data_IF_404555757848
#
_entry.id   IF_404555757848
#
_cell.length_a   1.000
_cell.length_b   1.000
_cell.length_c   1.000
_cell.angle_alpha   90.00
_cell.angle_beta   90.00
_cell.angle_gamma   90.00
#
_symmetry.space_group_name_H-M   'P 1'
#
loop_
_entity.id
_entity.type
_entity.pdbx_description
1 polymer ?
#
# COMPACT_ATOMS: atom_id res chain seq x y z
N UNK A 1 -19.67 3.90 -19.08
CA UNK A 1 -19.00 3.01 -19.17
C UNK A 1 -18.24 2.67 -17.05
N UNK A 2 -18.42 1.41 -17.24
CA UNK A 2 -17.89 0.74 -15.58
C UNK A 2 -16.57 0.29 -15.35
N UNK A 3 -15.83 0.47 -14.52
CA UNK A 3 -14.68 -0.02 -14.44
C UNK A 3 -14.48 -0.80 -13.87
N UNK A 4 -13.55 -2.16 -14.00
CA UNK A 4 -13.09 -3.08 -12.47
C UNK A 4 -11.78 -2.77 -12.21
N UNK A 5 -11.55 -2.24 -11.08
CA UNK A 5 -10.09 -1.71 -10.22
C UNK A 5 -9.68 -2.32 -8.87
N UNK A 6 -8.67 -2.70 -9.44
CA UNK A 6 -7.72 -3.43 -8.25
C UNK A 6 -7.16 -2.60 -7.52
N UNK A 7 -6.93 -2.26 -6.18
CA UNK A 7 -6.25 -1.64 -5.09
C UNK A 7 -5.30 -2.15 -4.47
N UNK A 8 -3.99 -2.74 -4.85
CA UNK A 8 -3.10 -3.24 -3.97
C UNK A 8 -2.92 -1.99 -2.85
N UNK A 9 -2.84 -3.12 -1.81
CA UNK A 9 -2.85 -2.49 -0.59
C UNK A 9 -1.96 -3.39 0.63
N UNK A 10 -1.07 -2.38 1.17
CA UNK A 10 -0.71 -3.07 2.43
C UNK A 10 -0.46 -2.61 3.75
N UNK A 11 -0.53 -3.33 4.33
CA UNK A 11 -0.70 -3.03 6.09
C UNK A 11 1.14 -3.03 6.39
N UNK A 12 1.03 -1.74 7.31
CA UNK A 12 2.18 -1.25 7.77
C UNK A 12 2.49 -1.08 8.76
N UNK A 13 3.71 -0.93 9.54
CA UNK A 13 3.73 -0.29 10.76
C UNK A 13 4.06 1.77 10.68
N UNK A 14 3.33 2.25 11.36
CA UNK A 14 3.44 3.77 11.50
C UNK A 14 4.58 4.14 11.94
N UNK A 15 5.58 4.45 10.58
CA UNK A 15 6.92 4.78 10.95
C UNK A 15 7.07 6.62 10.96
N UNK A 16 5.98 7.04 10.80
CA UNK A 16 6.01 8.33 10.60
C UNK A 16 6.30 9.15 12.30
N UNK A 17 5.40 8.00 13.30
CA UNK A 17 5.83 8.52 14.66
C UNK A 17 6.65 7.83 15.43
N UNK A 18 8.01 7.77 15.09
CA UNK A 18 8.98 7.03 15.66
C UNK A 18 9.52 7.33 16.95
N UNK A 19 8.66 6.74 17.89
CA UNK A 19 9.82 7.28 19.17
C UNK A 19 10.22 6.32 19.65
N UNK A 20 11.26 6.28 20.73
CA UNK A 20 12.45 5.74 20.93
C UNK A 20 12.36 4.25 21.55
N UNK A 21 11.17 3.32 21.26
CA UNK A 21 10.61 2.42 21.37
C UNK A 21 10.62 1.60 20.00
N UNK A 22 10.43 2.37 18.45
CA UNK A 22 10.12 1.89 17.89
C UNK A 22 10.80 0.91 16.70
N UNK A 23 11.90 1.14 17.24
CA UNK A 23 13.05 -0.16 17.06
C UNK A 23 13.36 -0.91 18.03
N UNK A 24 13.66 -2.19 17.75
CA UNK A 24 14.26 -3.26 18.70
C UNK A 24 15.65 -3.34 18.87
N UNK A 25 16.50 -3.89 19.79
CA UNK A 25 17.67 -4.16 19.95
C UNK A 25 18.82 -4.41 18.90
N UNK A 26 18.16 -5.22 17.68
CA UNK A 26 18.74 -5.64 16.42
C UNK A 26 18.32 -4.47 15.38
N UNK A 27 17.82 -3.55 15.76
CA UNK A 27 17.50 -2.70 14.75
C UNK A 27 16.11 -2.73 13.62
N UNK A 28 15.86 -3.79 14.01
CA UNK A 28 14.50 -3.93 13.02
C UNK A 28 12.93 -3.09 13.56
N UNK A 29 12.02 -2.75 12.57
CA UNK A 29 10.69 -1.89 13.51
C UNK A 29 10.30 -2.99 14.70
N UNK A 30 10.23 -2.16 15.77
CA UNK A 30 8.83 -2.95 17.16
C UNK A 30 7.70 -2.82 16.56
N UNK A 31 7.10 -4.32 15.97
CA UNK A 31 5.75 -4.29 15.18
C UNK A 31 4.89 -4.30 16.54
N UNK A 32 5.15 -4.75 17.74
CA UNK A 32 4.26 -4.89 18.78
C UNK A 32 4.22 -3.22 19.47
N UNK A 33 5.34 -2.12 19.38
CA UNK A 33 5.16 -0.84 19.65
C UNK A 33 4.36 0.42 18.64
N UNK A 34 4.18 -0.13 17.19
CA UNK A 34 3.66 0.83 16.43
C UNK A 34 3.01 0.06 15.94
N UNK A 35 1.68 1.30 15.90
CA UNK A 35 0.08 0.92 15.02
C UNK A 35 0.27 -0.20 13.87
N UNK A 36 -0.22 -0.81 13.62
CA UNK A 36 -0.58 -1.30 11.95
C UNK A 36 -1.21 -0.47 11.89
N UNK A 37 -0.89 0.35 10.30
CA UNK A 37 -1.95 1.20 9.85
C UNK A 37 -1.83 0.96 8.46
N UNK A 38 -2.92 1.13 7.45
CA UNK A 38 -2.96 1.15 5.89
C UNK A 38 -2.10 2.51 5.65
N UNK A 39 -1.24 1.91 4.84
CA UNK A 39 -0.08 2.57 4.22
C UNK A 39 -0.61 3.67 3.30
N UNK A 40 0.36 5.43 3.95
CA UNK A 40 -0.66 6.47 3.09
C UNK A 40 -0.54 6.59 2.19
N UNK A 41 0.40 6.21 0.91
CA UNK A 41 0.36 6.37 -0.40
C UNK A 41 -1.04 5.21 -0.80
N UNK A 42 -0.88 3.88 -0.57
CA UNK A 42 -2.05 3.04 -1.01
C UNK A 42 -3.53 3.47 -0.50
N UNK A 43 -3.45 4.39 0.70
CA UNK A 43 -4.99 5.08 0.62
C UNK A 43 -5.46 5.86 0.17
N UNK A 44 -4.25 6.79 -0.53
CA UNK A 44 -4.20 7.93 -1.92
C UNK A 44 -4.85 6.91 -3.08
N UNK A 45 -4.12 6.15 -3.38
CA UNK A 45 -4.60 5.10 -4.37
C UNK A 45 -5.99 4.52 -4.20
N UNK A 46 -6.11 3.96 -2.83
CA UNK A 46 -7.93 3.76 -2.93
C UNK A 46 -8.39 5.02 -3.54
N UNK A 47 -8.27 6.34 -2.85
CA UNK A 47 -9.35 7.34 -3.33
C UNK A 47 -9.42 7.79 -4.78
N UNK A 48 -8.46 7.69 -5.17
CA UNK A 48 -8.17 7.68 -6.99
C UNK A 48 -9.37 6.62 -7.47
N UNK A 49 -9.45 5.46 -7.18
CA UNK A 49 -10.31 4.60 -7.33
C UNK A 49 -11.60 5.05 -7.20
N UNK A 50 -11.75 5.42 -5.65
CA UNK A 50 -12.93 5.72 -5.57
C UNK A 50 -13.67 6.99 -6.25
N UNK A 51 -12.94 7.70 -6.59
CA UNK A 51 -13.10 9.08 -7.57
C UNK A 51 -13.69 8.37 -9.00
N UNK A 52 -12.61 7.59 -9.47
CA UNK A 52 -13.38 7.08 -10.30
C UNK A 52 -14.43 6.30 -10.59
N UNK A 53 -15.11 5.17 -9.15
CA UNK A 53 -16.18 4.65 -8.76
C UNK A 53 -17.18 5.96 -8.72
N UNK A 54 -17.64 6.93 -8.18
CA UNK A 54 -18.02 8.13 -8.41
C UNK A 54 -18.63 8.56 -9.88
N UNK A 55 -17.05 8.61 -10.30
CA UNK A 55 -17.59 9.41 -11.79
C UNK A 55 -18.31 8.47 -13.12
N UNK A 56 -17.66 7.38 -12.51
CA UNK A 56 -18.43 5.96 -13.70
C UNK A 56 -19.24 5.00 -13.27
N UNK A 57 -20.47 5.07 -13.18
CA UNK A 57 -21.37 4.26 -12.27
C UNK A 57 -21.41 3.07 -12.57
N UNK A 58 -21.63 1.78 -11.69
CA UNK A 58 -20.87 0.54 -11.88
C UNK A 58 -19.54 -0.02 -11.72
N UNK A 59 -18.71 1.37 -11.68
CA UNK A 59 -17.81 0.75 -11.53
C UNK A 59 -17.51 0.16 -10.12
N UNK A 60 -16.33 -0.97 -9.70
CA UNK A 60 -15.84 -1.74 -8.60
C UNK A 60 -14.56 -1.92 -8.08
N UNK A 61 -14.77 -1.76 -6.74
CA UNK A 61 -13.20 -1.81 -6.22
C UNK A 61 -12.96 -2.97 -5.57
N UNK A 62 -11.95 -3.23 -6.24
CA UNK A 62 -11.39 -4.49 -5.84
C UNK A 62 -10.36 -4.45 -4.26
N UNK A 63 -10.07 -4.85 -3.18
CA UNK A 63 -8.71 -4.49 -2.40
C UNK A 63 -8.27 -6.25 -2.64
N UNK A 64 -6.45 -5.95 -2.49
CA UNK A 64 -5.72 -7.13 -2.45
C UNK A 64 -4.52 -6.71 -2.03
N UNK A 65 -4.41 -7.30 -0.72
CA UNK A 65 -3.79 -7.56 0.23
C UNK A 65 -2.40 -8.74 0.59
N UNK A 66 -1.05 -8.23 0.41
CA UNK A 66 -0.95 -9.93 0.70
C UNK A 66 0.06 -9.20 2.36
N UNK A 67 -0.04 -10.44 3.22
CA UNK A 67 0.51 -10.45 4.59
C UNK A 67 0.27 -11.56 5.71
N UNK A 68 0.12 -11.40 6.85
CA UNK A 68 -0.68 -12.23 8.02
C UNK A 68 -2.15 -12.20 7.64
N UNK A 69 -2.94 -12.94 8.61
CA UNK A 69 -4.39 -12.84 8.74
C UNK A 69 -4.93 -11.49 9.23
N UNK A 70 -4.26 -10.78 10.16
CA UNK A 70 -4.33 -9.72 10.67
C UNK A 70 -4.56 -8.11 9.52
N UNK A 71 -3.90 -8.58 8.38
CA UNK A 71 -3.70 -7.79 7.40
C UNK A 71 -5.05 -7.88 6.39
N UNK A 72 -6.45 -8.51 7.00
CA UNK A 72 -7.31 -8.72 6.86
C UNK A 72 -8.22 -7.07 7.25
N UNK A 73 -7.60 -6.19 8.11
CA UNK A 73 -7.91 -5.10 8.30
C UNK A 73 -7.73 -3.87 7.18
N UNK A 74 -7.06 -3.97 6.45
CA UNK A 74 -7.37 -3.37 5.36
C UNK A 74 -8.00 -3.20 4.41
N UNK A 75 -8.29 -4.78 4.03
CA UNK A 75 -9.53 -4.68 3.68
C UNK A 75 -10.83 -4.09 4.36
N UNK A 76 -10.97 -4.42 5.19
CA UNK A 76 -12.21 -3.96 5.93
C UNK A 76 -12.19 -2.06 6.26
N UNK A 77 -10.89 -1.49 6.20
CA UNK A 77 -11.08 -0.47 5.82
C UNK A 77 -11.04 0.23 4.74
N UNK A 78 -10.77 -0.58 3.65
CA UNK A 78 -11.26 -0.03 2.35
C UNK A 78 -12.74 -0.19 1.93
N UNK A 79 -13.53 -1.07 2.50
CA UNK A 79 -14.79 -1.52 2.55
C UNK A 79 -15.72 -0.46 3.75
N UNK A 80 -15.24 0.17 4.62
CA UNK A 80 -15.76 1.68 4.97
C UNK A 80 -15.57 2.78 5.00
N UNK A 81 -15.38 2.61 3.31
CA UNK A 81 -14.74 3.78 2.87
C UNK A 81 -15.09 3.60 0.97
N UNK A 82 -16.08 2.73 1.04
CA UNK A 82 -16.54 2.43 -0.43
C UNK A 82 -16.31 1.67 -1.37
N UNK A 83 -15.00 0.97 -0.92
CA UNK A 83 -14.58 -0.38 -1.86
C UNK A 83 -15.55 -1.52 -1.95
N UNK A 84 -15.53 -2.71 -2.81
CA UNK A 84 -16.99 -3.45 -3.05
C UNK A 84 -16.26 -4.55 -2.40
N UNK A 85 -15.32 -5.15 -1.73
CA UNK A 85 -15.02 -6.17 -1.52
C UNK A 85 -13.28 -6.43 -1.30
N UNK A 86 -12.45 -7.81 -1.47
CA UNK A 86 -11.16 -8.18 -1.30
C UNK A 86 -10.85 -9.30 -1.20
N UNK A 87 -9.31 -9.56 -1.67
CA UNK A 87 -8.60 -10.92 -1.25
C UNK A 87 -7.22 -10.99 -0.70
N UNK A 88 -7.87 -11.31 0.90
CA UNK A 88 -6.21 -11.51 1.68
C UNK A 88 -5.39 -12.71 1.30
N UNK A 89 -4.17 -12.58 0.15
CA UNK A 89 -3.21 -13.74 0.15
C UNK A 89 -2.55 -13.70 1.13
N UNK A 90 -2.11 -14.81 1.97
CA UNK A 90 -2.29 -15.05 3.37
C UNK A 90 -1.23 -16.88 3.33
N UNK A 91 0.12 -17.06 3.57
CA UNK A 91 0.53 -18.01 3.43
C UNK A 91 1.71 -18.26 3.81
N UNK A 92 2.30 -19.11 5.00
CA UNK A 92 3.42 -19.22 4.98
C UNK A 92 5.03 -18.88 4.01
N UNK A 93 4.43 -19.47 2.83
CA UNK A 93 5.81 -19.67 2.04
C UNK A 93 5.38 -18.51 1.40
N UNK A 94 4.90 -16.94 1.63
CA UNK A 94 4.78 -15.67 0.98
C UNK A 94 6.04 -14.89 2.21
N UNK A 95 6.28 -15.73 3.10
CA UNK A 95 6.93 -15.39 4.12
C UNK A 95 8.71 -14.78 4.21
N UNK A 96 9.06 -13.34 4.38
CA UNK A 96 10.57 -12.80 3.97
C UNK A 96 10.77 -12.59 2.79
N UNK A 97 9.42 -12.71 1.67
CA UNK A 97 9.71 -12.08 0.62
C UNK A 97 10.32 -10.89 0.50
N UNK A 98 11.69 -10.15 -0.70
CA UNK A 98 11.41 -9.41 -1.43
C UNK A 98 10.57 -8.72 -2.20
N UNK A 99 10.84 -7.40 -3.09
CA UNK A 99 9.97 -7.18 -3.51
C UNK A 99 9.57 -7.81 -5.13
N UNK A 100 10.52 -8.90 -5.99
CA UNK A 100 10.25 -9.68 -6.58
C UNK A 100 9.32 -10.78 -6.65
N UNK A 101 9.60 -10.92 -5.29
CA UNK A 101 8.68 -12.34 -4.45
C UNK A 101 7.11 -12.11 -4.79
N UNK A 102 7.26 -10.45 -3.71
CA UNK A 102 6.21 -9.93 -3.42
C UNK A 102 5.78 -9.35 -4.34
N UNK A 103 6.07 -9.12 -5.60
CA UNK A 103 4.90 -8.61 -6.55
C UNK A 103 4.61 -9.79 -7.76
N UNK A 104 5.42 -10.89 -7.46
CA UNK A 104 4.97 -12.32 -8.35
C UNK A 104 3.88 -12.72 -7.27
N UNK A 105 3.58 -13.02 -6.61
CA UNK A 105 2.64 -13.36 -5.71
C UNK A 105 1.36 -12.61 -5.89
N UNK A 106 1.44 -11.35 -5.92
CA UNK A 106 0.52 -10.50 -6.16
C UNK A 106 0.44 -10.55 -7.77
N UNK A 107 0.79 -10.83 -8.50
CA UNK A 107 0.76 -10.94 -10.12
C UNK A 107 0.36 -12.16 -10.16
N UNK A 108 0.31 -13.36 -9.73
CA UNK A 108 -0.28 -14.52 -9.53
C UNK A 108 -2.12 -14.44 -9.21
N UNK A 109 -1.89 -13.27 -8.02
CA UNK A 109 -3.36 -12.92 -7.42
C UNK A 109 -4.25 -12.06 -8.66
N UNK A 110 -3.62 -11.44 -8.85
CA UNK A 110 -4.48 -10.68 -10.01
C UNK A 110 -5.01 -11.42 -11.12
N UNK A 111 -3.54 -12.43 -11.76
CA UNK A 111 -4.03 -13.15 -12.70
C UNK A 111 -5.03 -14.22 -12.83
N UNK A 112 -5.52 -14.47 -11.24
CA UNK A 112 -6.46 -15.63 -10.59
C UNK A 112 -8.12 -14.80 -10.80
N UNK A 113 -7.72 -12.94 -10.37
CA UNK A 113 -9.56 -12.18 -10.38
C UNK A 113 -9.36 -12.20 -12.10
N UNK A 114 -8.27 -12.05 -13.01
CA UNK A 114 -8.62 -12.24 -14.24
C UNK A 114 -9.22 -10.69 -15.20
N UNK A 115 -10.44 -10.10 -14.55
CA UNK A 115 -10.95 -9.26 -15.17
C UNK A 115 -10.39 -8.15 -14.15
N UNK A 116 -10.04 -6.87 -14.80
CA UNK A 116 -9.31 -6.02 -14.31
C UNK A 116 -9.20 -4.75 -15.43
N UNK A 117 -9.76 -3.65 -15.85
CA UNK A 117 -9.12 -2.41 -15.86
C UNK A 117 -8.13 -1.97 -15.62
N UNK A 118 -7.96 -1.46 -14.36
CA UNK A 118 -6.74 -0.79 -13.64
C UNK A 118 -6.53 -1.55 -12.60
N UNK A 119 -5.36 -1.02 -12.30
CA UNK A 119 -4.51 -1.63 -11.17
C UNK A 119 -3.93 -0.23 -10.09
N UNK A 120 -4.62 -0.16 -9.21
CA UNK A 120 -4.01 0.62 -8.53
C UNK A 120 -2.88 0.61 -7.37
N UNK A 121 -1.98 1.33 -7.05
CA UNK A 121 -1.02 1.19 -5.41
C UNK A 121 -0.47 2.51 -5.06
N UNK A 122 -0.50 2.39 -4.01
CA UNK A 122 0.99 3.40 -3.59
C UNK A 122 2.13 2.98 -4.29
N UNK A 123 2.95 4.22 -4.39
CA UNK A 123 4.43 4.61 -4.76
C UNK A 123 5.11 3.83 -4.44
N UNK A 124 5.17 4.37 -2.99
CA UNK A 124 6.17 3.00 -1.76
C UNK A 124 5.16 2.95 -0.75
N UNK A 125 5.67 1.74 0.17
CA UNK A 125 5.28 1.75 1.53
C UNK A 125 6.10 1.89 2.15
N UNK A 126 5.64 2.70 3.43
CA UNK A 126 6.57 3.32 4.27
C UNK A 126 7.28 2.50 4.97
N UNK A 127 7.44 1.30 5.30
CA UNK A 127 8.52 0.35 5.98
C UNK A 127 9.74 -0.36 5.27
N UNK A 128 9.58 -0.32 3.80
CA UNK A 128 10.46 -0.57 2.79
C UNK A 128 10.89 0.30 1.85
N UNK A 129 10.04 1.34 1.74
CA UNK A 129 10.86 2.39 0.93
C UNK A 129 11.36 2.32 -0.49
N UNK A 130 10.83 0.96 -1.17
CA UNK A 130 11.78 0.68 -2.60
C UNK A 130 11.02 1.08 -3.49
N UNK A 131 9.77 1.43 -3.60
CA UNK A 131 8.66 1.77 -4.50
C UNK A 131 8.79 1.03 -5.92
N UNK A 132 9.49 -0.35 -5.27
CA UNK A 132 9.64 -1.25 -6.48
C UNK A 132 8.54 -2.37 -6.77
N UNK A 133 7.53 -2.13 -5.93
CA UNK A 133 6.47 -3.69 -6.18
C UNK A 133 5.35 -3.45 -7.46
N UNK A 134 4.74 -1.78 -7.38
CA UNK A 134 3.55 -2.05 -8.39
C UNK A 134 3.91 -2.11 -9.91
N UNK A 135 5.20 -0.95 -9.86
CA UNK A 135 6.30 -1.53 -11.31
C UNK A 135 6.55 -3.17 -11.88
N UNK A 136 6.60 -3.55 -10.74
CA UNK A 136 7.00 -5.16 -11.03
C UNK A 136 5.97 -6.00 -11.00
N UNK A 137 4.74 -5.88 -10.54
CA UNK A 137 3.20 -6.05 -10.89
C UNK A 137 2.99 -5.81 -12.62
N UNK A 138 3.42 -4.39 -12.95
CA UNK A 138 2.81 -4.48 -14.11
C UNK A 138 3.88 -5.31 -15.25
N UNK A 139 5.07 -5.35 -14.95
CA UNK A 139 5.56 -5.52 -15.29
C UNK A 139 6.05 -7.47 -15.91
N UNK A 140 5.48 -8.26 -14.67
CA UNK A 140 4.31 -9.33 -14.62
C UNK A 140 3.47 -10.08 -15.28
N UNK A 141 2.24 -8.79 -15.37
CA UNK A 141 1.28 -8.82 -15.91
C UNK A 141 1.41 -8.10 -17.68
N UNK A 142 2.97 -7.81 -18.35
CA UNK A 142 2.86 -7.60 -19.33
C UNK A 142 1.93 -6.24 -19.57
N UNK A 143 2.21 -5.55 -18.61
CA UNK A 143 0.73 -4.80 -18.41
C UNK A 143 1.54 -2.71 -18.88
N UNK A 144 1.31 -2.20 -19.52
CA UNK A 144 1.68 -0.76 -19.31
C UNK A 144 1.37 -0.15 -18.05
N UNK A 145 2.57 1.25 -17.53
CA UNK A 145 2.42 1.65 -16.41
C UNK A 145 2.34 3.12 -16.52
N UNK A 146 1.84 3.69 -15.40
CA UNK A 146 2.08 5.01 -15.27
C UNK A 146 2.68 5.28 -13.48
N UNK A 147 3.43 5.98 -13.23
CA UNK A 147 4.51 5.85 -11.84
C UNK A 147 4.20 7.34 -11.19
N UNK A 148 4.15 7.42 -10.28
CA UNK A 148 3.59 8.87 -9.57
C UNK A 148 2.99 9.56 -10.04
N UNK A 149 1.28 9.22 -9.98
CA UNK A 149 0.05 9.91 -10.23
C UNK A 149 0.06 10.78 -8.98
N UNK A 150 -0.48 11.92 -9.69
CA UNK A 150 -1.52 12.66 -8.54
C UNK A 150 -2.39 12.39 -8.42
N UNK A 151 -2.97 12.56 -9.76
CA UNK A 151 -4.48 12.70 -10.42
C UNK A 151 -4.27 12.04 -11.53
N UNK A 152 -5.55 10.72 -11.59
CA UNK A 152 -6.62 10.34 -12.86
C UNK A 152 -7.37 11.32 -13.04
N UNK A 153 -7.41 11.73 -14.28
CA UNK A 153 -8.29 13.03 -14.54
C UNK A 153 -9.52 12.32 -15.81
N UNK A 154 -9.00 11.40 -15.90
CA UNK A 154 -10.22 10.55 -16.56
C UNK A 154 -9.87 9.41 -17.42
N UNK A 155 -10.80 8.34 -17.55
CA UNK A 155 -11.36 7.20 -18.43
C UNK A 155 -11.86 7.15 -19.57
N UNK A 156 -11.66 7.29 -20.82
CA UNK A 156 -12.36 7.37 -22.11
C UNK A 156 -11.50 6.15 -23.05
N UNK A 157 -12.54 5.84 -24.06
CA UNK A 157 -12.08 5.32 -25.02
C UNK A 157 -10.84 4.19 -25.11
N UNK A 158 -10.86 3.23 -23.87
CA UNK A 158 -10.08 2.58 -23.24
C UNK A 158 -8.35 3.01 -22.92
N UNK A 159 -8.81 4.23 -22.70
CA UNK A 159 -7.45 5.01 -21.97
C UNK A 159 -7.40 5.69 -20.95
N UNK A 160 -6.78 6.34 -20.05
CA UNK A 160 -6.74 6.79 -19.12
C UNK A 160 -5.74 7.99 -19.40
N UNK A 161 -6.54 9.30 -18.95
CA UNK A 161 -5.32 10.44 -18.66
C UNK A 161 -4.99 10.35 -17.53
N UNK A 162 -3.58 10.86 -16.99
CA UNK A 162 -2.74 11.12 -15.52
C UNK A 162 -2.16 11.86 -15.48
N UNK A 163 -2.31 12.80 -14.85
CA UNK A 163 -1.21 13.76 -13.92
C UNK A 163 -0.31 13.22 -13.25
N UNK A 164 0.49 13.53 -13.50
CA UNK A 164 2.13 12.58 -12.91
C UNK A 164 3.30 13.67 -12.38
N UNK A 165 3.25 13.75 -10.93
CA UNK A 165 4.25 14.96 -10.42
C UNK A 165 5.75 14.05 -10.58
N UNK A 166 6.52 15.01 -10.96
CA UNK A 166 8.07 14.79 -11.14
C UNK A 166 8.33 15.81 -10.42
N UNK A 167 10.01 16.04 -10.12
CA UNK A 167 10.70 16.31 -9.23
C UNK A 167 10.77 18.27 -9.87
N UNK A 168 11.02 18.17 -11.17
CA UNK A 168 11.04 19.30 -11.74
C UNK A 168 9.53 20.13 -12.62
N UNK A 169 8.68 19.35 -12.25
CA UNK A 169 7.02 19.77 -12.76
C UNK A 169 5.86 18.60 -12.69
N UNK A 170 5.22 19.20 -13.81
CA UNK A 170 3.70 18.00 -13.86
C UNK A 170 3.74 17.66 -15.65
N UNK A 171 3.78 16.34 -15.76
CA UNK A 171 3.21 15.74 -17.12
C UNK A 171 1.90 15.19 -16.70
N UNK A 172 0.84 15.54 -18.23
CA UNK A 172 -0.09 14.96 -18.50
C UNK A 172 -0.11 13.74 -19.31
N UNK A 173 0.13 12.62 -19.01
CA UNK A 173 0.48 11.43 -19.74
C UNK A 173 -0.89 10.83 -20.11
N UNK A 174 -1.17 9.89 -21.25
CA UNK A 174 -1.95 8.99 -21.47
C UNK A 174 -1.64 7.12 -21.45
N UNK A 175 -2.22 6.46 -21.40
CA UNK A 175 -1.84 5.09 -21.15
C UNK A 175 -2.87 4.40 -21.54
N UNK A 176 -2.92 3.37 -22.10
CA UNK A 176 -4.13 2.31 -22.62
C UNK A 176 -4.19 1.47 -21.73
N UNK A 177 -5.52 1.26 -21.15
CA UNK A 177 -6.31 -0.12 -20.76
C UNK A 177 -6.08 -1.81 -21.11
N UNK A 178 -5.71 -2.38 -20.14
CA UNK A 178 -5.59 -2.54 -18.45
C UNK A 178 -4.21 -2.30 -18.38
N UNK A 179 -4.22 -0.95 -17.44
CA UNK A 179 -2.70 -0.46 -16.96
C UNK A 179 -2.54 -0.73 -15.53
N UNK A 180 -1.28 -0.42 -14.71
CA UNK A 180 -0.65 -0.11 -13.64
C UNK A 180 -0.76 0.82 -13.31
N UNK A 181 -1.13 1.82 -12.45
CA UNK A 181 -1.10 3.04 -11.83
C UNK A 181 -0.32 2.83 -10.72
N UNK A 182 0.66 4.00 -10.69
CA UNK A 182 1.26 4.07 -8.95
C UNK A 182 0.74 5.43 -8.45
N UNK A 183 0.36 5.58 -7.01
CA UNK A 183 -0.18 7.20 -6.82
C UNK A 183 0.83 7.59 -5.54
N UNK A 184 1.46 9.32 -5.86
CA UNK A 184 2.09 9.65 -5.28
C UNK A 184 1.47 10.25 -3.54
N UNK A 185 2.04 10.29 -2.85
CA UNK A 185 1.23 10.84 -2.04
C UNK A 185 1.04 12.27 -1.96
N UNK A 186 1.43 13.24 -3.06
CA UNK A 186 0.77 14.35 -2.97
C UNK A 186 -0.53 14.61 -3.76
N UNK A 187 -0.91 13.37 -3.78
CA UNK A 187 -2.48 13.25 -4.62
C UNK A 187 -3.33 13.16 -3.30
N UNK A 188 -4.39 13.44 -3.56
CA UNK A 188 -5.98 14.07 -2.23
C UNK A 188 -5.49 12.62 -1.02
N UNK A 189 -5.90 13.30 -0.48
CA UNK A 189 -6.13 12.47 0.77
C UNK A 189 -7.07 11.32 0.96
N UNK A 190 -7.28 10.42 0.84
CA UNK A 190 -8.34 9.63 1.34
C UNK A 190 -9.24 9.70 1.90
N UNK A 191 -10.53 9.91 1.30
CA UNK A 191 -12.13 10.30 2.65
C UNK A 191 -12.11 9.49 3.66
N UNK A 192 -13.11 10.11 4.52
CA UNK A 192 -12.81 9.41 5.71
C UNK A 192 -13.68 8.31 5.66
N UNK A 193 -13.88 7.09 6.59
CA UNK A 193 -14.20 6.17 6.93
C UNK A 193 -15.82 6.50 6.94
N UNK A 194 -16.85 6.17 5.81
CA UNK A 194 -18.45 6.68 6.07
C UNK A 194 -19.17 5.23 7.52
N UNK A 195 -19.58 6.16 8.38
CA UNK A 195 -20.02 5.34 9.04
C UNK A 195 -21.23 4.43 8.84
N UNK A 196 -22.07 4.53 8.14
CA UNK A 196 -23.01 3.58 7.66
C UNK A 196 -22.57 2.29 7.18
N UNK A 197 -21.07 2.56 6.23
CA UNK A 197 -20.50 1.30 5.51
C UNK A 197 -19.68 0.23 7.08
N UNK A 198 -19.45 1.20 7.76
CA UNK A 198 -18.67 0.79 9.05
C UNK A 198 -19.46 -0.32 9.88
N UNK A 199 -20.49 0.45 10.14
CA UNK A 199 -21.81 -0.59 10.99
C UNK A 199 -22.11 -1.60 9.40
N UNK A 200 -22.10 -1.40 8.30
CA UNK A 200 -22.21 -2.43 7.12
C UNK A 200 -21.01 -3.96 7.39
N UNK A 201 -19.70 -3.49 7.69
CA UNK A 201 -18.59 -3.98 7.23
C UNK A 201 -18.20 -4.68 9.00
N UNK A 202 -18.49 -3.92 9.77
CA UNK A 202 -17.37 -4.00 11.04
C UNK A 202 -17.37 -5.59 11.41
N UNK A 203 -18.38 -6.99 11.16
CA UNK A 203 -18.02 -7.72 11.28
C UNK A 203 -17.80 -8.71 10.60
N UNK A 204 -17.22 -8.22 9.12
CA UNK A 204 -16.80 -8.69 7.73
C UNK A 204 -15.08 -9.65 8.84
N UNK A 205 -15.14 -10.99 8.30
CA UNK A 205 -13.83 -11.56 8.89
C UNK A 205 -13.70 -12.71 7.96
N UNK A 206 -12.46 -13.28 7.58
CA UNK A 206 -11.84 -14.25 7.02
C UNK A 206 -11.86 -15.24 7.56
N UNK A 207 -12.23 -16.30 7.03
CA UNK A 207 -11.90 -18.17 7.76
C UNK A 207 -11.29 -17.82 8.51
N UNK A 208 -9.79 -17.72 8.51
CA UNK A 208 -8.93 -18.22 9.60
C UNK A 208 -8.99 -17.60 10.85
N UNK A 209 -9.71 -15.79 10.82
CA UNK A 209 -10.18 -15.03 12.03
C UNK A 209 -11.38 -15.86 12.80
N UNK A 210 -12.50 -16.37 12.17
CA UNK A 210 -13.63 -17.03 12.65
C UNK A 210 -13.34 -18.38 12.90
N UNK A 211 -12.21 -19.25 12.62
CA UNK A 211 -11.84 -20.21 13.39
C UNK A 211 -11.11 -19.89 15.18
N UNK A 212 -10.65 -18.70 14.95
CA UNK A 212 -9.41 -18.81 16.44
C UNK A 212 -10.25 -18.17 17.13
N UNK A 213 -11.85 -17.26 17.00
CA UNK A 213 -12.87 -16.78 17.63
C UNK A 213 -13.62 -18.06 18.80
N UNK A 214 -13.98 -19.01 18.08
CA UNK A 214 -14.79 -19.66 18.80
C UNK A 214 -16.03 -19.37 18.83
N UNK A 215 -17.07 -18.60 18.08
CA UNK A 215 -18.10 -18.16 18.46
C UNK A 215 -19.13 -18.26 17.23
N UNK A 216 -20.56 -18.32 17.80
CA UNK A 216 -21.51 -19.01 17.18
C UNK A 216 -22.15 -18.13 16.23
N UNK A 217 -21.47 -17.01 15.47
CA UNK A 217 -21.86 -15.91 14.70
C UNK A 217 -22.43 -16.81 13.22
N UNK A 218 -21.83 -17.89 12.88
CA UNK A 218 -22.17 -18.66 11.90
C UNK A 218 -23.13 -18.14 10.70
N UNK A 219 -24.71 -18.13 11.76
CA UNK A 219 -25.48 -17.87 11.07
C UNK A 219 -25.58 -16.09 10.25
N UNK A 220 -24.94 -15.51 11.41
CA UNK A 220 -25.09 -14.14 10.68
C UNK A 220 -24.38 -14.33 9.13
N UNK A 221 -22.71 -15.16 9.01
CA UNK A 221 -22.30 -15.32 7.79
C UNK A 221 -23.29 -15.54 6.90
N UNK A 222 -23.78 -16.76 7.39
CA UNK A 222 -24.95 -17.10 6.23
C UNK A 222 -25.61 -16.20 5.49
N UNK A 223 -26.62 -15.54 6.62
CA UNK A 223 -27.55 -14.69 6.16
C UNK A 223 -26.65 -13.33 5.55
N UNK A 224 -25.45 -13.03 5.85
CA UNK A 224 -24.82 -11.79 4.75
C UNK A 224 -23.55 -12.41 4.11
N UNK A 225 -23.62 -12.75 3.02
CA UNK A 225 -22.46 -13.46 2.69
C UNK A 225 -21.07 -12.30 2.35
N UNK A 226 -21.64 -10.94 1.73
CA UNK A 226 -20.71 -9.92 2.27
C UNK A 226 -19.74 -9.61 3.39
N UNK A 227 -20.02 -10.37 4.38
CA UNK A 227 -19.01 -10.04 5.37
C UNK A 227 -17.48 -11.34 5.25
N UNK A 228 -18.19 -11.50 4.64
CA UNK A 228 -16.95 -13.83 4.25
C UNK A 228 -15.62 -12.74 3.30
N UNK A 229 -14.95 -12.02 4.04
CA UNK A 229 -13.33 -12.18 3.60
C UNK A 229 -12.84 -13.19 2.98
N UNK A 230 -12.41 -13.15 2.04
CA UNK A 230 -11.65 -14.01 0.93
C UNK A 230 -10.06 -14.45 1.29
N UNK A 231 -9.73 -15.64 1.81
CA UNK A 231 -8.35 -15.74 1.90
C UNK A 231 -8.06 -16.26 0.55
N UNK A 232 -6.86 -16.19 -0.14
CA UNK A 232 -6.01 -17.53 -0.85
C UNK A 232 -5.07 -17.80 0.04
N UNK A 233 -4.52 -18.69 -0.28
CA UNK A 233 -2.88 -19.24 0.05
C UNK A 233 -2.12 -19.25 -1.59
N UNK A 234 -0.72 -20.06 -1.36
CA UNK A 234 -0.14 -19.98 -2.85
C UNK A 234 -1.03 -21.31 -3.79
N UNK A 235 -1.33 -22.39 -2.85
CA UNK A 235 -2.13 -23.03 -3.84
C UNK A 235 -3.38 -22.29 -4.57
N UNK A 236 -3.95 -21.79 -3.84
CA UNK A 236 -5.43 -21.01 -4.30
C UNK A 236 -4.85 -19.93 -5.74
N UNK A 237 -3.70 -19.49 -5.54
CA UNK A 237 -3.08 -18.61 -6.51
C UNK A 237 -2.60 -19.44 -7.92
N UNK A 238 -2.43 -20.64 -7.67
CA UNK A 238 -1.08 -21.66 -8.19
C UNK A 238 0.18 -20.92 -8.51
N UNK A 239 0.33 -20.17 -7.38
CA UNK A 239 1.73 -19.76 -7.61
C UNK A 239 2.97 -20.74 -6.89
N UNK A 240 4.61 -21.05 -7.94
CA UNK A 240 5.10 -21.74 -7.79
C UNK A 240 5.85 -21.13 -6.06
N UNK A 241 6.23 -22.17 -5.62
CA UNK A 241 6.33 -22.13 -3.79
C UNK A 241 7.81 -21.65 -4.19
N UNK A 242 8.96 -21.96 -4.55
CA UNK A 242 9.91 -21.62 -5.40
C UNK A 242 10.25 -20.04 -5.91
N UNK A 243 9.34 -19.51 -6.34
CA UNK A 243 9.11 -18.56 -6.53
C UNK A 243 8.61 -17.73 -5.65
N UNK A 244 7.89 -17.63 -4.36
CA UNK A 244 7.36 -16.89 -3.09
C UNK A 244 8.57 -16.29 -2.28
N UNK A 245 8.00 -16.24 -1.10
CA UNK A 245 8.92 -15.69 -0.03
C UNK A 245 10.49 -15.72 -0.30
N UNK A 246 11.07 -15.92 0.81
CA UNK A 246 12.28 -15.79 0.96
C UNK A 246 13.29 -16.59 -0.36
N UNK A 247 12.18 -18.07 -0.29
CA UNK A 247 12.91 -18.91 -1.19
C UNK A 247 13.22 -18.10 -2.91
N UNK A 248 12.06 -17.26 -2.74
CA UNK A 248 11.96 -16.52 -4.49
C UNK A 248 12.49 -15.33 -4.39
N UNK A 249 13.29 -15.19 -3.75
CA UNK A 249 13.95 -13.36 -3.14
C UNK A 249 15.08 -13.79 -3.44
N UNK A 250 15.54 -12.77 -4.43
CA UNK A 250 17.43 -12.94 -4.87
C UNK A 250 17.76 -11.85 -4.06
N UNK A 251 17.35 -10.70 -3.16
CA UNK A 251 17.69 -9.78 -2.83
C UNK A 251 17.67 -10.33 -1.15
N UNK A 252 18.34 -10.38 0.13
CA UNK A 252 18.47 -10.87 1.07
C UNK A 252 18.77 -9.59 2.15
N UNK A 253 18.39 -9.36 3.17
CA UNK A 253 18.44 -8.30 3.92
C UNK A 253 19.54 -9.20 5.08
N UNK A 254 20.85 -8.71 4.78
CA UNK A 254 22.03 -9.59 5.58
C UNK A 254 22.16 -9.31 7.42
N UNK A 255 22.34 -7.54 7.59
CA UNK A 255 22.42 -6.47 8.58
C UNK A 255 21.58 -5.68 8.85
N UNK A 256 20.86 -5.05 9.56
CA UNK A 256 20.24 -4.44 10.01
C UNK A 256 20.79 -3.26 11.22
N UNK A 257 20.74 -2.20 10.53
CA UNK A 257 21.64 -0.85 11.83
C UNK A 257 20.69 0.04 11.94
N UNK A 258 20.62 0.19 13.42
CA UNK A 258 19.67 1.55 13.99
C UNK A 258 20.79 3.24 13.51
N UNK A 259 20.33 4.07 13.06
CA UNK A 259 20.88 5.05 12.99
C UNK A 259 20.12 6.28 14.20
N UNK A 260 21.38 5.97 15.00
CA UNK A 260 20.86 7.02 16.23
C UNK A 260 21.97 8.49 16.02
N UNK A 261 20.82 9.26 15.66
CA UNK A 261 21.62 10.32 15.45
C UNK A 261 22.14 10.37 16.87
N UNK A 262 23.53 11.00 16.39
CA UNK A 262 24.57 11.09 17.58
C UNK A 262 24.39 13.05 18.00
N UNK A 263 24.22 13.98 17.26
CA UNK A 263 23.77 15.55 18.00
C UNK A 263 22.26 15.43 18.60
N UNK A 264 22.01 15.74 20.17
CA UNK A 264 20.47 16.16 20.87
C UNK A 264 20.75 17.34 21.27
N UNK A 265 22.05 18.08 20.64
CA UNK A 265 22.19 19.72 20.81
C UNK A 265 21.10 20.59 19.88
N UNK A 266 20.33 21.45 20.23
CA UNK A 266 19.46 22.21 19.45
C UNK A 266 20.61 23.64 19.96
N UNK A 267 20.84 24.13 18.87
CA UNK A 267 21.33 25.46 19.36
C UNK A 267 20.47 26.58 18.56
N UNK A 268 20.10 27.61 19.66
CA UNK A 268 19.00 28.80 19.52
C UNK A 268 20.28 29.83 18.88
N UNK A 269 20.39 30.90 18.19
CA UNK A 269 20.57 31.80 17.44
C UNK A 269 19.97 33.08 17.89
N UNK A 270 20.19 33.66 18.00
CA UNK A 270 19.90 35.39 18.15
C UNK A 270 20.06 35.77 16.30
N UNK A 271 19.16 36.82 15.74
CA UNK A 271 19.21 37.73 14.85
C UNK A 271 20.16 38.38 14.79
N UNK A 272 21.85 38.37 15.43
CA UNK A 272 22.90 39.10 15.07
C UNK A 272 23.80 38.76 13.67
N UNK A 273 24.19 39.57 13.05
CA UNK A 273 24.96 39.01 11.90
C UNK A 273 26.08 38.27 12.00
N UNK A 274 26.47 38.29 12.83
CA UNK A 274 27.94 37.34 13.33
C UNK A 274 27.16 36.20 14.00
N UNK A 275 26.27 35.71 14.39
CA UNK A 275 25.65 34.44 15.17
C UNK A 275 25.06 33.66 13.38
N UNK A 276 24.17 35.01 12.52
CA UNK A 276 24.01 33.89 10.94
C UNK A 276 25.31 33.77 10.56
N UNK A 277 26.55 34.03 10.22
CA UNK A 277 27.55 34.55 9.55
C UNK A 277 28.49 32.87 10.39
N UNK A 278 28.14 32.91 11.53
CA UNK A 278 29.15 31.17 11.96
C UNK A 278 27.84 30.29 11.40
N UNK A 279 26.49 30.18 11.37
CA UNK A 279 25.54 29.35 11.34
C UNK A 279 25.73 29.20 9.66
N UNK A 280 26.06 29.92 8.75
CA UNK A 280 25.96 29.63 7.20
C UNK A 280 27.83 29.04 6.84
N UNK A 281 28.32 29.07 7.92
CA UNK A 281 29.82 28.74 7.88
C UNK A 281 29.50 27.42 8.27
N UNK A 282 28.93 26.97 9.54
CA UNK A 282 29.00 25.59 10.14
C UNK A 282 27.69 24.89 9.21
N UNK A 283 26.65 25.25 8.58
CA UNK A 283 25.69 24.65 7.61
C UNK A 283 26.62 24.16 6.52
N UNK A 284 27.60 25.06 6.16
CA UNK A 284 28.48 24.70 4.85
C UNK A 284 29.28 24.04 5.12
N UNK A 285 30.45 23.68 6.27
CA UNK A 285 31.01 22.74 6.23
C UNK A 285 30.70 21.59 6.92
N UNK A 286 29.20 21.44 7.25
CA UNK A 286 28.85 20.07 7.64
C UNK A 286 28.17 19.53 6.21
N UNK A 287 28.26 20.41 4.97
CA UNK A 287 27.29 20.21 3.84
C UNK A 287 25.81 19.93 4.15
N UNK A 288 25.13 20.80 4.60
CA UNK A 288 23.81 20.87 5.11
C UNK A 288 23.42 21.81 3.68
N UNK A 289 24.15 22.62 3.67
CA UNK A 289 23.78 23.50 2.34
C UNK A 289 25.29 23.91 1.69
N UNK A 290 24.99 23.52 0.69
CA UNK A 290 25.87 23.74 -0.84
C UNK A 290 26.68 22.77 -1.01
#
# INVERSE_FOLDING_TARGET
>A
MSLRIIVLAKQVPDTRNVGKDAMKADGTVNRAALPAIFNPEDLNALEQALRLKDAYPGTTITLLTMGPGRAAEIIREGLYRGADGGYLLTDRAFAGADTLATSYALSMAVRKINEYDLILCGRQAIDGDTAQVGPQVAEKLGLSQITYAEEIQKVENGKVTVKRRLERGVEIVEGQLPIVITVNGTAPDCRPRNAKFLQKYKHAKTVTEKQELNDDYTGLFDMRPYLNLIEWSVADVKADVKACGLSGSPTKVKKIENVVFQAKESKTLSPSDTEIEELMIELIANHTIG
#
